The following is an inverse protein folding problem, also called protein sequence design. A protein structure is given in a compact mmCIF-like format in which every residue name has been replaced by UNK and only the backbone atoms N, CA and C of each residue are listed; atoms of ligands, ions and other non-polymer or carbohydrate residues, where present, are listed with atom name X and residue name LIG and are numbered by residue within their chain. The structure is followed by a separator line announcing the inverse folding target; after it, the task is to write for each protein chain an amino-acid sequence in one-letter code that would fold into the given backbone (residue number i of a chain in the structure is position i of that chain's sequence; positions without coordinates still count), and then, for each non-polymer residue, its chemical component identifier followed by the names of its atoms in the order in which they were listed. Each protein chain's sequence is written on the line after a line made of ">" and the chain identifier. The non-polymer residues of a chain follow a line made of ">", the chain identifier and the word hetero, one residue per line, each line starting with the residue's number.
data_IF_404942082735
#
_entry.id   IF_404942082735
#
_cell.length_a   1.000
_cell.length_b   1.000
_cell.length_c   1.000
_cell.angle_alpha   90.00
_cell.angle_beta   90.00
_cell.angle_gamma   90.00
#
_symmetry.space_group_name_H-M   'P 1'
#
loop_
_entity.id
_entity.type
_entity.pdbx_description
1 polymer ?
#
# COMPACT_ATOMS: atom_id res chain seq x y z
N UNK A 1 19.68 29.88 -2.50
CA UNK A 1 18.67 29.06 -2.61
C UNK A 1 19.22 27.72 -1.56
N UNK A 2 18.44 28.14 -0.25
CA UNK A 2 18.19 27.02 0.52
C UNK A 2 17.52 25.68 0.35
N UNK A 3 18.75 24.85 -0.16
CA UNK A 3 17.85 23.08 -0.63
C UNK A 3 17.85 22.54 1.10
N UNK A 4 16.48 22.51 1.37
CA UNK A 4 16.26 21.68 3.06
C UNK A 4 15.75 20.47 2.38
N UNK A 5 16.71 19.44 2.95
CA UNK A 5 16.36 17.76 2.72
C UNK A 5 15.15 17.60 2.74
N UNK A 6 14.51 16.90 1.99
CA UNK A 6 13.05 16.22 1.82
C UNK A 6 12.93 15.16 3.23
N UNK A 7 11.68 14.83 3.04
CA UNK A 7 11.28 14.01 4.40
C UNK A 7 12.15 12.25 4.17
N UNK A 8 12.43 12.08 2.66
CA UNK A 8 12.24 10.80 2.03
C UNK A 8 14.15 10.93 2.48
N UNK A 9 14.80 12.46 2.09
CA UNK A 9 16.20 12.52 2.61
C UNK A 9 16.83 12.07 3.92
N UNK A 10 16.09 12.47 4.66
CA UNK A 10 16.07 12.55 6.49
C UNK A 10 15.83 11.10 6.53
N UNK A 11 14.80 10.59 6.30
CA UNK A 11 14.16 9.25 6.47
C UNK A 11 15.57 8.48 6.14
N UNK A 12 16.45 7.96 4.78
CA UNK A 12 16.73 7.69 4.32
C UNK A 12 18.60 7.66 4.92
N UNK A 13 18.49 9.19 5.31
CA UNK A 13 19.90 9.45 6.13
C UNK A 13 19.58 8.76 7.84
N UNK A 14 18.71 8.79 8.20
CA UNK A 14 18.34 8.43 9.92
C UNK A 14 18.14 6.71 9.54
N UNK A 15 18.09 6.08 8.49
CA UNK A 15 18.09 4.50 8.32
C UNK A 15 18.99 4.08 7.83
N UNK A 16 20.32 4.91 7.21
CA UNK A 16 21.66 4.41 7.00
C UNK A 16 22.41 4.37 8.05
N UNK A 17 22.55 5.50 8.68
CA UNK A 17 22.96 5.89 10.24
C UNK A 17 23.13 4.33 10.90
N UNK A 18 21.61 4.05 11.45
CA UNK A 18 21.45 3.03 12.28
C UNK A 18 21.86 1.61 11.71
N UNK A 19 21.72 1.49 10.57
CA UNK A 19 22.25 0.04 9.81
C UNK A 19 24.08 0.08 9.56
N UNK A 20 24.52 1.51 8.99
CA UNK A 20 25.94 0.98 9.40
C UNK A 20 26.58 1.23 10.66
N UNK A 21 26.14 1.78 11.07
CA UNK A 21 26.60 2.21 12.57
C UNK A 21 26.31 1.65 14.20
N UNK A 22 25.25 1.03 14.51
CA UNK A 22 24.45 1.10 15.68
C UNK A 22 23.94 -0.45 15.44
N UNK A 23 23.50 -1.33 14.44
CA UNK A 23 23.06 -2.68 14.12
C UNK A 23 24.33 -3.33 14.26
N UNK A 24 25.48 -3.62 13.86
CA UNK A 24 27.06 -3.97 14.05
C UNK A 24 27.26 -4.18 15.16
N UNK A 25 27.43 -3.00 16.19
CA UNK A 25 27.92 -3.18 17.39
C UNK A 25 26.77 -3.66 18.46
N UNK A 26 25.46 -4.03 17.93
CA UNK A 26 24.65 -4.30 18.38
C UNK A 26 24.80 -6.09 18.28
N UNK A 27 24.62 -6.40 17.02
CA UNK A 27 25.06 -7.75 16.68
C UNK A 27 26.09 -8.46 17.69
N UNK A 28 27.37 -7.89 17.96
CA UNK A 28 28.73 -8.21 18.02
C UNK A 28 28.61 -8.62 19.69
N UNK A 29 27.82 -7.93 20.59
CA UNK A 29 26.98 -8.00 21.80
C UNK A 29 26.07 -8.83 22.01
N UNK A 30 26.28 -10.16 22.33
CA UNK A 30 25.03 -11.07 23.19
C UNK A 30 24.03 -11.09 23.75
N UNK A 31 24.62 -10.08 24.83
CA UNK A 31 23.94 -9.85 26.35
C UNK A 31 22.15 -8.59 25.35
N UNK A 32 22.65 -7.90 24.30
CA UNK A 32 21.79 -6.60 23.74
C UNK A 32 21.27 -7.91 22.75
N UNK A 33 20.85 -8.97 22.77
CA UNK A 33 19.88 -9.41 21.89
C UNK A 33 18.73 -9.02 21.63
N UNK A 34 18.14 -8.43 22.54
CA UNK A 34 16.51 -7.87 22.71
C UNK A 34 16.81 -6.42 21.90
N UNK A 35 17.73 -5.72 22.08
CA UNK A 35 18.11 -4.43 21.40
C UNK A 35 18.33 -4.30 19.88
N UNK A 36 19.13 -5.44 19.76
CA UNK A 36 19.24 -5.85 18.24
C UNK A 36 18.27 -6.24 18.00
N UNK A 37 16.88 -6.70 18.18
CA UNK A 37 15.78 -7.50 17.19
C UNK A 37 15.42 -5.81 17.59
N UNK A 38 14.80 -5.08 18.64
CA UNK A 38 14.20 -3.91 18.24
C UNK A 38 14.56 -2.26 17.61
N UNK A 39 16.15 -2.80 17.42
CA UNK A 39 17.01 -1.81 15.89
C UNK A 39 16.53 -2.54 15.14
N UNK A 40 16.75 -3.83 14.62
CA UNK A 40 15.89 -4.86 13.15
C UNK A 40 14.55 -3.72 13.24
N UNK A 41 13.89 -4.08 13.66
CA UNK A 41 12.15 -3.70 13.78
C UNK A 41 12.35 -2.35 13.57
N UNK A 42 13.27 -1.27 14.29
CA UNK A 42 13.11 0.12 14.12
C UNK A 42 13.71 0.33 11.79
N UNK A 43 14.09 0.29 12.06
CA UNK A 43 14.96 0.15 10.52
C UNK A 43 14.03 -0.38 9.56
N UNK A 44 13.29 -1.49 9.79
CA UNK A 44 12.37 -1.77 8.81
C UNK A 44 10.90 -1.30 8.81
N UNK A 45 10.87 -0.48 9.36
CA UNK A 45 9.85 0.29 10.21
C UNK A 45 10.37 1.55 9.08
N UNK A 46 11.72 2.34 9.11
CA UNK A 46 11.95 3.59 8.08
C UNK A 46 11.66 2.85 7.19
N UNK A 47 11.92 1.87 6.42
CA UNK A 47 12.11 1.45 4.92
C UNK A 47 10.78 1.79 4.69
N UNK A 48 9.82 0.83 5.29
CA UNK A 48 8.03 1.42 5.30
C UNK A 48 7.77 2.61 4.86
N UNK A 49 8.60 3.33 5.81
CA UNK A 49 8.13 5.09 5.71
C UNK A 49 8.72 5.47 4.51
N UNK A 50 10.03 4.79 4.23
CA UNK A 50 10.91 5.53 2.93
C UNK A 50 9.74 5.33 1.74
N UNK A 51 9.42 3.89 1.20
CA UNK A 51 8.62 3.54 0.46
C UNK A 51 7.05 3.93 0.90
N UNK A 52 6.92 4.42 1.68
CA UNK A 52 5.06 5.10 1.74
C UNK A 52 5.53 6.51 0.89
N UNK A 53 6.24 7.25 1.55
CA UNK A 53 6.45 8.43 0.80
C UNK A 53 6.79 8.86 -0.95
N UNK A 54 7.45 7.75 -0.99
CA UNK A 54 7.79 7.32 -2.46
C UNK A 54 6.57 7.16 -3.46
N UNK A 55 5.61 6.09 -2.49
CA UNK A 55 4.05 5.90 -3.82
C UNK A 55 2.90 6.03 -3.30
N UNK A 56 3.25 7.19 -2.31
CA UNK A 56 2.15 7.66 -1.40
C UNK A 56 1.12 8.43 -2.83
N UNK A 57 1.68 9.53 -3.89
CA UNK A 57 1.03 10.31 -4.89
C UNK A 57 0.53 9.37 -6.33
N UNK A 58 1.42 8.42 -6.64
CA UNK A 58 0.98 7.38 -7.36
C UNK A 58 -0.10 6.39 -7.22
N UNK A 59 -0.14 6.52 -5.41
CA UNK A 59 -1.48 5.12 -5.15
C UNK A 59 -2.50 5.97 -4.75
N UNK A 60 -2.43 7.62 -4.34
CA UNK A 60 -3.28 8.52 -4.39
C UNK A 60 -4.50 8.48 -5.93
N UNK A 61 -3.85 8.49 -6.72
CA UNK A 61 -4.10 8.60 -8.00
C UNK A 61 -4.86 7.83 -8.50
N UNK A 62 -3.97 6.53 -8.32
CA UNK A 62 -4.28 5.34 -8.76
C UNK A 62 -5.91 4.89 -8.54
N UNK A 63 -5.80 5.42 -6.44
CA UNK A 63 -7.15 4.87 -5.79
C UNK A 63 -8.28 5.35 -6.30
N UNK A 64 -7.58 6.98 -6.42
CA UNK A 64 -9.27 7.94 -6.71
C UNK A 64 -9.37 7.27 -7.86
N UNK A 65 -8.38 7.41 -9.37
CA UNK A 65 -9.06 6.91 -10.84
C UNK A 65 -10.50 5.44 -10.56
N UNK A 66 -9.59 5.09 -9.45
CA UNK A 66 -10.58 3.51 -9.63
C UNK A 66 -11.92 3.79 -8.70
N UNK A 67 -11.79 4.80 -7.74
CA UNK A 67 -13.40 4.44 -7.25
C UNK A 67 -13.97 5.49 -8.31
N UNK A 68 -13.63 6.31 -9.41
CA UNK A 68 -14.55 6.87 -9.99
C UNK A 68 -14.76 5.55 -10.86
N UNK A 69 -13.68 4.94 -11.78
CA UNK A 69 -14.12 3.62 -12.09
C UNK A 69 -15.73 2.89 -11.45
N UNK A 70 -14.93 2.47 -10.52
CA UNK A 70 -16.13 1.75 -9.32
C UNK A 70 -17.48 2.43 -9.37
N UNK A 71 -17.62 3.83 -8.87
CA UNK A 71 -18.70 4.57 -9.34
C UNK A 71 -19.28 4.69 -10.65
N UNK A 72 -18.66 4.92 -11.37
CA UNK A 72 -19.96 5.11 -13.04
C UNK A 72 -20.21 4.00 -12.86
N UNK A 73 -19.84 2.30 -12.53
CA UNK A 73 -20.13 1.02 -12.90
C UNK A 73 -21.62 0.95 -12.43
N UNK A 74 -21.91 2.41 -11.24
CA UNK A 74 -23.15 2.17 -10.29
C UNK A 74 -23.88 3.31 -10.57
N UNK A 75 -23.46 4.35 -11.57
CA UNK A 75 -24.36 4.84 -12.17
C UNK A 75 -23.98 6.37 -11.65
N UNK A 76 -22.89 6.62 -10.43
CA UNK A 76 -22.21 7.87 -10.34
C UNK A 76 -21.70 8.36 -10.93
N UNK A 77 -21.37 9.56 -11.68
CA UNK A 77 -20.57 10.57 -12.25
C UNK A 77 -19.23 10.39 -11.62
N UNK A 78 -17.96 10.42 -12.25
CA UNK A 78 -16.82 10.61 -11.92
C UNK A 78 -16.34 12.08 -11.28
N UNK A 79 -15.67 11.88 -10.09
CA UNK A 79 -15.37 13.68 -9.80
C UNK A 79 -13.61 13.57 -10.06
N UNK A 80 -13.44 15.16 -10.21
CA UNK A 80 -12.13 15.19 -10.52
C UNK A 80 -11.11 15.58 -8.82
N UNK A 81 -10.00 14.75 -8.86
CA UNK A 81 -9.01 14.89 -7.82
C UNK A 81 -9.13 16.55 -7.70
N UNK A 82 -8.91 16.65 -6.13
CA UNK A 82 -8.40 17.99 -5.43
C UNK A 82 -6.77 18.27 -5.94
N UNK A 83 -6.71 19.30 -6.31
CA UNK A 83 -5.06 19.86 -6.68
C UNK A 83 -4.44 19.70 -5.69
N UNK A 84 -5.07 20.53 -3.93
CA UNK A 84 -3.81 20.04 -2.52
C UNK A 84 -4.07 18.93 -2.31
N UNK A 85 -2.72 17.89 -2.35
CA UNK A 85 -2.39 16.91 -1.62
C UNK A 85 -3.41 16.52 -0.73
N UNK A 86 -3.31 17.64 0.83
CA UNK A 86 -4.45 17.22 1.46
C UNK A 86 -5.62 17.25 1.86
N UNK A 87 -6.48 17.99 1.02
CA UNK A 87 -8.04 17.98 0.51
C UNK A 87 -8.06 16.54 -0.31
N UNK A 88 -7.36 16.08 -1.24
CA UNK A 88 -7.15 14.88 -1.88
C UNK A 88 -7.10 14.02 -0.64
N UNK A 89 -6.23 13.47 -0.04
CA UNK A 89 -6.39 12.54 1.18
C UNK A 89 -7.59 12.36 2.05
N UNK A 90 -7.94 14.09 2.37
CA UNK A 90 -9.38 13.76 2.83
C UNK A 90 -10.11 13.30 2.10
N UNK A 91 -11.09 13.84 1.21
CA UNK A 91 -11.28 13.54 0.12
C UNK A 91 -11.57 12.11 -0.43
N UNK A 92 -10.15 11.61 -0.35
CA UNK A 92 -10.25 9.78 -0.61
C UNK A 92 -10.97 8.98 0.73
N UNK A 93 -10.25 9.46 1.93
CA UNK A 93 -10.58 8.65 3.11
C UNK A 93 -12.03 9.30 3.55
N UNK A 94 -12.94 10.07 2.72
CA UNK A 94 -14.14 10.14 3.18
C UNK A 94 -14.64 9.20 1.89
N UNK A 95 -14.70 9.26 0.80
CA UNK A 95 -14.92 8.36 0.16
C UNK A 95 -15.01 6.57 -0.04
N UNK A 96 -13.70 6.59 0.50
CA UNK A 96 -13.65 5.15 1.24
C UNK A 96 -14.45 4.71 2.96
N UNK A 97 -14.95 6.22 3.48
CA UNK A 97 -15.79 5.94 4.20
C UNK A 97 -17.13 5.32 3.82
N UNK A 98 -17.60 5.91 2.25
CA UNK A 98 -19.10 6.12 2.09
C UNK A 98 -18.90 4.68 1.25
N UNK A 99 -17.61 4.19 0.51
CA UNK A 99 -17.57 3.04 -0.13
C UNK A 99 -17.69 1.78 1.07
N UNK A 100 -17.40 1.76 1.86
CA UNK A 100 -18.06 0.87 3.27
C UNK A 100 -19.45 0.90 3.34
N UNK A 101 -19.97 1.91 3.95
CA UNK A 101 -21.24 1.95 4.46
C UNK A 101 -22.19 1.33 3.09
N UNK A 102 -21.67 1.77 1.80
CA UNK A 102 -22.33 1.19 0.74
C UNK A 102 -22.47 -0.65 0.55
N UNK A 103 -21.46 -0.85 0.64
CA UNK A 103 -20.82 -2.61 1.46
C UNK A 103 -21.48 -2.98 1.79
N UNK A 104 -21.86 -2.35 3.72
CA UNK A 104 -22.57 -2.84 4.90
C UNK A 104 -24.18 -3.06 4.23
N UNK A 105 -24.46 -1.86 3.06
CA UNK A 105 -26.05 -1.83 3.06
C UNK A 105 -26.23 -2.32 1.76
N UNK A 106 -25.33 -3.93 1.35
CA UNK A 106 -25.53 -5.06 0.58
C UNK A 106 -25.60 -4.77 -0.94
N UNK A 107 -25.00 -2.80 -1.19
CA UNK A 107 -25.02 -2.29 -2.39
C UNK A 107 -24.11 -3.06 -3.54
N UNK A 108 -23.27 -4.60 -3.24
CA UNK A 108 -22.62 -5.45 -4.21
C UNK A 108 -23.01 -6.94 -3.78
N UNK A 109 -24.19 -7.41 -3.37
CA UNK A 109 -24.32 -8.55 -3.26
C UNK A 109 -24.82 -9.02 -4.41
N UNK A 110 -25.21 -10.14 -4.46
CA UNK A 110 -25.18 -10.95 -5.60
C UNK A 110 -26.72 -11.27 -6.37
N UNK A 111 -27.24 -10.32 -6.64
CA UNK A 111 -28.66 -9.74 -7.71
C UNK A 111 -28.38 -9.63 -8.95
N UNK A 112 -28.69 -9.79 -9.53
CA UNK A 112 -28.72 -10.23 -11.14
C UNK A 112 -27.98 -8.75 -11.65
N UNK A 113 -28.21 -7.76 -11.11
CA UNK A 113 -28.01 -6.01 -11.90
C UNK A 113 -26.51 -5.99 -10.99
N UNK A 114 -26.10 -6.65 -9.95
CA UNK A 114 -24.93 -5.67 -9.41
C UNK A 114 -23.96 -7.16 -9.47
N UNK A 115 -23.61 -7.70 -10.56
CA UNK A 115 -22.66 -8.40 -10.92
C UNK A 115 -21.58 -7.50 -11.33
N UNK A 116 -21.94 -6.65 -12.60
CA UNK A 116 -20.37 -5.28 -12.84
C UNK A 116 -19.97 -4.54 -11.62
N UNK A 117 -20.72 -4.16 -10.70
CA UNK A 117 -20.50 -3.48 -9.71
C UNK A 117 -19.73 -4.33 -8.52
N UNK A 118 -20.35 -5.71 -8.64
CA UNK A 118 -19.49 -6.28 -7.56
C UNK A 118 -17.76 -6.87 -7.73
N UNK A 119 -17.83 -7.19 -9.23
CA UNK A 119 -16.61 -7.65 -10.23
C UNK A 119 -15.63 -6.36 -9.95
N UNK A 120 -15.81 -5.14 -10.33
CA UNK A 120 -15.18 -3.74 -10.36
C UNK A 120 -14.68 -3.58 -8.75
N UNK A 121 -15.55 -3.71 -7.82
CA UNK A 121 -15.28 -3.72 -6.02
C UNK A 121 -13.87 -4.97 -5.83
N UNK A 122 -13.94 -6.03 -6.32
CA UNK A 122 -13.34 -7.35 -6.27
C UNK A 122 -11.78 -6.55 -6.64
N UNK A 123 -11.63 -6.23 -7.90
CA UNK A 123 -10.49 -5.53 -8.81
C UNK A 123 -10.15 -4.41 -7.78
N UNK A 124 -10.61 -3.22 -7.52
CA UNK A 124 -10.51 -2.40 -6.61
C UNK A 124 -9.72 -2.87 -5.11
N UNK A 125 -10.63 -3.89 -4.68
CA UNK A 125 -9.83 -4.09 -3.52
C UNK A 125 -8.79 -5.01 -3.32
N UNK A 126 -8.62 -5.76 -4.15
CA UNK A 126 -7.06 -6.69 -4.79
C UNK A 126 -6.22 -5.66 -5.34
N UNK A 127 -6.17 -4.84 -6.26
CA UNK A 127 -5.35 -3.33 -6.53
C UNK A 127 -5.08 -2.74 -5.08
N UNK A 128 -5.84 -2.44 -4.17
CA UNK A 128 -5.50 -1.54 -2.84
C UNK A 128 -4.91 -2.19 -2.15
N UNK A 129 -4.82 -3.25 -2.28
CA UNK A 129 -4.09 -4.68 -1.66
C UNK A 129 -2.42 -4.80 -1.77
N UNK A 130 -2.78 -4.99 -3.02
CA UNK A 130 -1.49 -4.97 -3.95
C UNK A 130 -0.58 -3.83 -3.27
N UNK A 131 -1.16 -2.36 -3.53
CA UNK A 131 -0.49 -1.48 -2.97
C UNK A 131 -0.13 -1.28 -1.91
N UNK A 132 -1.07 -1.89 -0.39
CA UNK A 132 -1.06 -1.75 0.90
C UNK A 132 0.91 -2.89 1.18
N UNK A 133 0.34 -4.28 0.02
CA UNK A 133 1.83 -4.78 0.23
C UNK A 133 3.16 -3.96 -0.51
N UNK A 134 2.96 -3.78 -1.61
CA UNK A 134 4.41 -2.81 -1.87
C UNK A 134 4.80 -1.80 -1.21
N UNK A 135 4.26 -1.35 -0.06
CA UNK A 135 4.38 0.00 1.20
C UNK A 135 5.33 -1.29 2.59
N UNK A 136 4.33 -2.33 3.01
CA UNK A 136 4.43 -2.87 3.80
C UNK A 136 5.37 -3.88 3.91
N UNK A 137 5.56 -4.77 2.58
CA UNK A 137 6.33 -6.60 2.41
C UNK A 137 6.02 -6.69 0.54
N UNK A 138 6.89 -6.01 -0.12
CA UNK A 138 7.29 -5.94 -1.48
C UNK A 138 7.65 -7.43 -1.82
N UNK A 139 8.37 -7.74 -1.19
CA UNK A 139 8.89 -9.13 -1.31
C UNK A 139 8.05 -10.61 -1.12
N UNK A 140 6.99 -10.26 -0.41
CA UNK A 140 5.49 -11.19 -0.22
C UNK A 140 5.08 -11.19 -1.64
N UNK A 141 4.93 -9.62 -2.12
CA UNK A 141 3.54 -9.31 -3.29
C UNK A 141 4.83 -9.92 -4.13
N UNK A 142 6.07 -9.81 -4.68
CA UNK A 142 6.58 -10.50 -5.68
C UNK A 142 6.66 -11.65 -5.59
N UNK A 143 6.47 -12.51 -4.54
CA UNK A 143 6.28 -14.25 -3.98
C UNK A 143 5.13 -14.77 -5.08
N UNK A 144 3.61 -14.08 -4.24
CA UNK A 144 2.51 -13.77 -4.00
C UNK A 144 2.07 -13.47 -5.75
N UNK A 145 2.86 -13.00 -6.36
CA UNK A 145 2.55 -12.33 -7.98
C UNK A 145 2.99 -13.50 -9.01
N UNK A 146 4.15 -14.41 -8.69
CA UNK A 146 4.91 -15.55 -9.37
C UNK A 146 4.15 -16.65 -9.10
N UNK A 147 3.86 -16.81 -7.81
CA UNK A 147 2.58 -17.72 -7.92
C UNK A 147 1.50 -18.03 -8.51
N UNK A 148 0.72 -16.97 -8.39
CA UNK A 148 -0.15 -16.85 -9.29
C UNK A 148 -0.14 -16.80 -10.36
N UNK A 149 1.12 -16.29 -11.47
CA UNK A 149 1.03 -16.81 -13.12
C UNK A 149 1.80 -17.90 -13.22
N UNK A 150 2.09 -18.70 -12.38
CA UNK A 150 2.31 -20.09 -12.55
C UNK A 150 1.11 -20.74 -12.73
N UNK A 151 0.10 -20.87 -11.02
CA UNK A 151 -1.29 -21.26 -11.47
C UNK A 151 -2.30 -20.74 -12.83
N UNK A 152 -1.82 -19.58 -13.21
CA UNK A 152 -2.78 -18.85 -14.37
C UNK A 152 -2.37 -19.54 -15.18
N UNK A 153 -0.81 -19.66 -15.76
CA UNK A 153 -0.04 -20.67 -17.02
C UNK A 153 -0.50 -22.26 -16.96
N UNK A 154 -1.19 -22.61 -15.97
CA UNK A 154 -1.35 -24.23 -15.22
C UNK A 154 0.09 -24.85 -15.22
N UNK A 155 0.50 -24.26 -14.67
CA UNK A 155 2.10 -24.63 -14.19
C UNK A 155 1.51 -24.63 -12.39
N UNK A 156 2.10 -26.30 -11.72
CA UNK A 156 1.73 -26.48 -10.57
C UNK A 156 3.06 -25.58 -9.85
N UNK A 157 2.48 -24.91 -8.88
CA UNK A 157 4.00 -24.67 -7.82
C UNK A 157 4.28 -25.30 -7.01
N UNK A 158 5.21 -25.97 -7.09
CA UNK A 158 6.02 -26.81 -6.45
C UNK A 158 6.53 -26.23 -4.91
N UNK A 159 6.03 -25.80 -3.98
CA UNK A 159 6.97 -25.97 -2.41
C UNK A 159 7.19 -24.36 -2.04
N UNK A 160 6.92 -23.69 -1.24
CA UNK A 160 7.78 -23.85 0.01
C UNK A 160 6.80 -24.28 1.77
#
# INVERSE_FOLDING_TARGET
>A
MYDRPTLGELIDAARMHVETHIVPVLKAEPSLGRLYFQTLVAVNVLRIAEREIGLRGLHLGAQWSRLNALHEVMGDPPVPLPANTGEAEAALSDRVRGLCERIRAGAFDVNGEQVAARSALFDHLLATTREALQVANPKFLETAEREWEAVSKGQRVEGS
#
